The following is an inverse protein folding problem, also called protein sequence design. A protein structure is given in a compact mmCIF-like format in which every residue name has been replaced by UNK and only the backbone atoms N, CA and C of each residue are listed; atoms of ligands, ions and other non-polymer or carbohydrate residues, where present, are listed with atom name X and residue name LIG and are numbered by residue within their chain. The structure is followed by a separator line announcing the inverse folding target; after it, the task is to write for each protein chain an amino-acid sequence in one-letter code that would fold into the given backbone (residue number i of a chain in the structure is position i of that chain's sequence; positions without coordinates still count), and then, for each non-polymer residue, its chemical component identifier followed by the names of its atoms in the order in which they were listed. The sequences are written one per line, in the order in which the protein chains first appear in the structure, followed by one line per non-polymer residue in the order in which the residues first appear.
data_IF_025626515878
#
_entry.id   IF_025626515878
#
_cell.length_a   1.000
_cell.length_b   1.000
_cell.length_c   1.000
_cell.angle_alpha   90.00
_cell.angle_beta   90.00
_cell.angle_gamma   90.00
#
_symmetry.space_group_name_H-M   'P 1'
#
loop_
_entity.id
_entity.type
_entity.pdbx_description
1 polymer ?
#
# COMPACT_ATOMS: atom_id res chain seq x y z
N UNK A 1 -2.65 -18.35 -28.19
CA UNK A 1 -2.85 -16.92 -28.33
C UNK A 1 -1.81 -16.84 -28.02
N UNK A 2 -0.56 -15.99 -28.73
CA UNK A 2 0.48 -14.79 -28.12
C UNK A 2 0.09 -13.53 -27.72
N UNK A 3 0.37 -13.32 -26.09
CA UNK A 3 0.47 -12.11 -25.95
C UNK A 3 1.90 -11.50 -25.32
N UNK A 4 1.39 -10.21 -26.04
CA UNK A 4 2.20 -9.05 -26.56
C UNK A 4 2.80 -8.31 -26.26
N UNK A 5 3.31 -7.58 -24.77
CA UNK A 5 3.05 -5.80 -24.15
C UNK A 5 4.40 -5.31 -23.92
N UNK A 6 5.02 -4.42 -24.00
CA UNK A 6 5.78 -3.22 -23.77
C UNK A 6 5.79 -2.62 -22.64
N UNK A 7 6.68 -2.67 -22.08
CA UNK A 7 6.82 -1.88 -20.76
C UNK A 7 7.95 -0.89 -20.47
N UNK A 8 7.33 0.36 -20.80
CA UNK A 8 8.10 1.92 -21.14
C UNK A 8 8.36 2.33 -20.38
N UNK A 9 9.79 2.00 -20.20
CA UNK A 9 10.86 2.59 -18.76
C UNK A 9 11.87 1.75 -18.17
N UNK A 10 12.06 0.85 -19.02
CA UNK A 10 13.30 0.01 -19.08
C UNK A 10 14.68 0.19 -19.93
N UNK A 11 15.31 0.46 -19.81
CA UNK A 11 16.86 0.92 -21.15
C UNK A 11 16.83 -0.36 -21.32
N UNK A 12 16.27 -1.64 -21.69
CA UNK A 12 16.83 -2.60 -22.03
C UNK A 12 16.01 -2.46 -23.69
N UNK A 13 16.97 -3.09 -24.54
CA UNK A 13 16.07 -3.16 -25.98
C UNK A 13 15.20 -4.30 -26.09
N UNK A 14 13.92 -3.56 -25.68
CA UNK A 14 12.84 -4.71 -26.32
C UNK A 14 12.42 -6.02 -25.63
N UNK A 15 12.22 -6.07 -24.42
CA UNK A 15 12.31 -7.48 -23.75
C UNK A 15 10.78 -7.85 -23.93
N UNK A 16 10.21 -8.93 -25.37
CA UNK A 16 9.27 -9.44 -25.38
C UNK A 16 9.04 -10.42 -24.17
N UNK A 17 8.21 -10.55 -23.33
CA UNK A 17 7.70 -11.36 -22.72
C UNK A 17 6.54 -12.34 -23.16
N UNK A 18 7.05 -13.29 -22.98
CA UNK A 18 5.78 -14.62 -23.48
C UNK A 18 5.71 -15.37 -22.47
N UNK A 19 4.46 -15.43 -21.93
CA UNK A 19 3.91 -16.16 -21.00
C UNK A 19 2.39 -17.01 -21.71
N UNK A 20 2.69 -18.29 -21.63
CA UNK A 20 1.60 -19.52 -22.11
C UNK A 20 0.82 -19.86 -20.71
N UNK A 21 -0.44 -19.49 -21.11
CA UNK A 21 -1.41 -19.65 -19.94
C UNK A 21 -1.99 -20.85 -20.50
N UNK A 22 -2.74 -21.37 -19.65
CA UNK A 22 -4.10 -22.67 -20.36
C UNK A 22 -5.68 -21.43 -20.36
N UNK A 23 -5.96 -22.42 -20.92
CA UNK A 23 -7.37 -21.61 -22.10
C UNK A 23 -8.11 -20.99 -21.09
N UNK A 24 -8.46 -21.89 -19.62
CA UNK A 24 -9.73 -21.58 -18.60
C UNK A 24 -8.38 -20.05 -17.82
N UNK A 25 -7.48 -19.98 -18.01
CA UNK A 25 -6.78 -18.69 -17.10
C UNK A 25 -6.53 -17.43 -17.85
N UNK A 26 -6.61 -17.72 -19.50
CA UNK A 26 -6.87 -16.68 -20.50
C UNK A 26 -8.31 -16.22 -20.26
N UNK A 27 -9.16 -17.06 -20.68
CA UNK A 27 -10.89 -16.63 -19.96
C UNK A 27 -10.82 -15.77 -18.85
N UNK A 28 -10.35 -16.02 -18.08
CA UNK A 28 -10.73 -15.28 -16.55
C UNK A 28 -9.34 -13.99 -16.85
N UNK A 29 -8.33 -14.22 -17.56
CA UNK A 29 -7.81 -13.05 -17.30
C UNK A 29 -8.67 -11.80 -18.49
N UNK A 30 -9.41 -12.09 -19.39
CA UNK A 30 -10.28 -11.57 -20.19
C UNK A 30 -11.33 -10.61 -19.62
N UNK A 31 -12.29 -11.88 -19.05
CA UNK A 31 -13.40 -10.98 -18.01
C UNK A 31 -12.78 -10.17 -16.94
N UNK A 32 -11.37 -10.31 -16.19
CA UNK A 32 -10.83 -9.20 -15.45
C UNK A 32 -10.35 -8.01 -15.68
N UNK A 33 -9.95 -7.99 -17.07
CA UNK A 33 -9.89 -6.98 -18.12
C UNK A 33 -10.52 -6.09 -18.30
N UNK A 34 -11.56 -6.81 -18.78
CA UNK A 34 -13.15 -6.28 -19.34
C UNK A 34 -14.17 -5.63 -17.98
N UNK A 35 -13.87 -6.33 -16.59
CA UNK A 35 -14.16 -5.81 -15.55
C UNK A 35 -14.11 -4.75 -15.16
N UNK A 36 -12.29 -4.68 -15.18
CA UNK A 36 -11.51 -3.65 -14.95
C UNK A 36 -11.25 -2.38 -15.96
N UNK A 37 -12.54 -2.41 -17.05
CA UNK A 37 -12.23 -1.23 -17.95
C UNK A 37 -11.75 -1.27 -19.14
N UNK A 38 -10.70 -2.30 -19.09
CA UNK A 38 -9.51 -2.03 -20.65
C UNK A 38 -10.12 -2.72 -21.47
N UNK A 39 -9.65 -2.34 -22.90
CA UNK A 39 -10.07 -2.88 -24.29
C UNK A 39 -9.54 -4.50 -24.65
N UNK A 40 -8.39 -4.63 -24.23
CA UNK A 40 -7.46 -5.82 -24.29
C UNK A 40 -6.30 -6.66 -22.84
N UNK A 41 -6.21 -7.79 -22.90
CA UNK A 41 -5.71 -8.43 -21.83
C UNK A 41 -3.60 -8.01 -21.57
N UNK A 42 -3.55 -7.65 -22.49
CA UNK A 42 -2.53 -6.89 -22.70
C UNK A 42 -2.40 -5.39 -22.24
N UNK A 43 -2.79 -4.37 -22.38
CA UNK A 43 -3.03 -3.60 -21.58
C UNK A 43 -3.36 -3.42 -20.43
N UNK A 44 -4.45 -4.30 -19.86
CA UNK A 44 -4.23 -4.65 -18.54
C UNK A 44 -3.00 -5.28 -17.78
N UNK A 45 -3.00 -6.27 -18.04
CA UNK A 45 -0.86 -7.08 -17.74
C UNK A 45 -0.16 -6.21 -17.84
N UNK A 46 -0.11 -5.01 -18.49
CA UNK A 46 0.92 -4.42 -18.47
C UNK A 46 0.94 -2.80 -17.49
N UNK A 47 -0.11 -2.45 -17.19
CA UNK A 47 -0.40 -1.77 -16.13
C UNK A 47 -0.61 -2.02 -14.84
N UNK A 48 -0.70 -3.74 -14.81
CA UNK A 48 -0.80 -4.22 -13.66
C UNK A 48 0.34 -4.39 -12.95
N UNK A 49 1.22 -4.76 -14.19
CA UNK A 49 3.31 -5.12 -13.96
C UNK A 49 3.87 -3.42 -13.74
N UNK A 50 3.14 -2.82 -14.00
CA UNK A 50 3.81 -1.39 -13.92
C UNK A 50 3.55 -0.57 -12.70
N UNK A 51 2.24 -1.35 -12.18
CA UNK A 51 2.05 -0.73 -10.65
C UNK A 51 2.35 -1.57 -9.82
N UNK A 52 2.92 -2.85 -9.96
CA UNK A 52 3.65 -4.00 -8.84
C UNK A 52 5.02 -3.34 -9.13
N UNK A 53 5.75 -3.51 -10.18
CA UNK A 53 6.92 -2.39 -10.09
C UNK A 53 7.15 -1.22 -8.72
N UNK A 54 6.16 -0.33 -9.62
CA UNK A 54 6.21 1.13 -8.84
C UNK A 54 5.85 0.77 -7.18
N UNK A 55 4.75 -0.19 -6.59
CA UNK A 55 4.71 -0.33 -5.21
C UNK A 55 6.32 -1.18 -4.97
N UNK A 56 6.50 -1.86 -5.16
CA UNK A 56 8.10 -2.75 -4.85
C UNK A 56 9.15 -1.83 -4.84
N UNK A 57 9.39 -0.67 -5.52
CA UNK A 57 10.35 0.47 -5.45
C UNK A 57 9.79 0.95 -4.27
N UNK A 58 8.22 1.26 -4.08
CA UNK A 58 7.68 2.05 -2.76
C UNK A 58 8.04 1.36 -1.80
N UNK A 59 7.56 -0.15 -1.82
CA UNK A 59 8.28 -0.91 -0.35
C UNK A 59 9.77 -1.42 -0.21
N UNK A 60 10.77 -1.29 -1.02
CA UNK A 60 12.41 -1.05 -0.96
C UNK A 60 12.17 0.15 0.10
N UNK A 61 11.80 1.54 -1.17
CA UNK A 61 12.35 2.37 -0.19
C UNK A 61 11.47 3.04 1.14
N UNK A 62 10.27 2.78 1.24
CA UNK A 62 9.45 2.76 2.68
C UNK A 62 10.00 1.56 3.94
N UNK A 63 11.44 0.87 3.15
CA UNK A 63 11.86 0.28 4.60
C UNK A 63 12.07 1.65 5.62
N UNK A 64 10.68 1.29 6.28
CA UNK A 64 10.91 1.81 7.95
C UNK A 64 11.90 1.04 8.45
N UNK A 65 12.87 1.64 8.75
CA UNK A 65 14.00 0.64 9.43
C UNK A 65 13.53 0.26 10.76
N UNK A 66 13.93 -1.14 10.63
CA UNK A 66 12.81 -2.22 11.81
C UNK A 66 12.89 -1.56 12.97
N UNK A 67 13.90 -0.83 13.26
CA UNK A 67 13.65 -0.08 14.82
C UNK A 67 13.08 1.29 14.79
N UNK A 68 12.42 1.52 13.65
CA UNK A 68 11.09 2.57 13.95
C UNK A 68 9.87 1.55 14.18
N UNK A 69 9.77 0.44 13.19
CA UNK A 69 8.78 -0.58 13.55
C UNK A 69 8.47 -1.11 14.58
N UNK A 70 9.50 -1.45 15.66
CA UNK A 70 9.85 -1.79 16.58
C UNK A 70 9.64 -0.49 17.74
N UNK A 71 9.86 0.37 17.47
CA UNK A 71 9.88 1.48 18.84
C UNK A 71 8.45 1.48 18.45
N UNK A 72 7.56 1.88 17.28
CA UNK A 72 5.91 1.96 17.10
C UNK A 72 5.45 1.10 17.83
N UNK A 73 5.75 0.15 17.48
CA UNK A 73 5.01 -1.44 18.04
C UNK A 73 5.07 -1.55 19.82
N UNK A 74 6.09 -0.99 19.84
CA UNK A 74 6.15 -1.05 21.16
C UNK A 74 6.08 0.25 22.20
N UNK A 75 5.57 1.28 21.49
CA UNK A 75 4.48 2.00 21.80
C UNK A 75 2.90 2.01 21.98
N UNK A 76 2.65 1.26 21.56
CA UNK A 76 1.22 0.26 20.82
C UNK A 76 0.83 -0.05 22.24
N UNK A 77 2.14 -1.47 22.85
CA UNK A 77 1.98 -2.06 23.33
C UNK A 77 1.80 -1.56 25.18
N UNK A 78 2.90 -0.06 24.95
CA UNK A 78 2.92 0.40 26.80
C UNK A 78 1.48 1.04 26.54
N UNK A 79 0.43 1.85 25.22
CA UNK A 79 -0.50 1.99 25.21
C UNK A 79 -1.55 1.06 25.75
N UNK A 80 -1.55 0.15 25.28
CA UNK A 80 -2.28 -1.14 25.96
C UNK A 80 -2.15 -1.22 27.31
N UNK A 81 -1.04 -1.50 27.86
CA UNK A 81 -0.91 -1.83 29.18
C UNK A 81 -1.48 -0.77 29.90
N UNK A 82 -1.52 0.47 29.91
CA UNK A 82 -1.90 1.58 30.60
C UNK A 82 -2.72 1.64 30.33
N UNK A 83 -4.06 1.38 29.62
CA UNK A 83 -5.37 1.04 29.31
C UNK A 83 -5.84 0.16 29.89
N UNK A 84 -5.14 -1.10 30.03
CA UNK A 84 -5.49 -2.10 30.80
C UNK A 84 -5.32 -2.14 32.26
N UNK A 85 -4.51 -1.25 33.18
CA UNK A 85 -4.11 -0.99 34.01
C UNK A 85 -5.09 0.36 34.55
N UNK A 86 -5.83 0.59 33.67
CA UNK A 86 -7.24 1.86 34.22
C UNK A 86 -6.51 3.16 34.16
N UNK A 87 -5.24 3.40 33.94
CA UNK A 87 -4.74 4.71 33.62
C UNK A 87 -4.62 6.01 32.76
N UNK A 88 -5.83 5.26 31.38
CA UNK A 88 -6.09 6.48 30.77
C UNK A 88 -6.76 7.80 31.72
N UNK A 89 -6.46 8.63 31.06
CA UNK A 89 -7.16 9.99 31.47
C UNK A 89 -8.34 10.56 30.76
N UNK A 90 -8.68 10.76 31.39
CA UNK A 90 -10.83 11.74 30.86
C UNK A 90 -10.17 12.12 29.60
N UNK A 91 -10.97 12.03 28.51
CA UNK A 91 -10.96 12.79 26.93
C UNK A 91 -10.84 14.02 26.86
N UNK A 92 -11.76 14.66 27.69
CA UNK A 92 -11.89 16.09 27.92
C UNK A 92 -10.86 16.55 27.92
N UNK A 93 -10.17 16.30 29.50
CA UNK A 93 -9.16 16.46 30.54
C UNK A 93 -7.89 16.21 29.45
N UNK A 94 -7.50 15.27 28.55
CA UNK A 94 -6.79 15.34 27.59
C UNK A 94 -6.74 16.02 26.20
N UNK A 95 -7.63 16.09 26.26
CA UNK A 95 -7.63 17.34 24.89
C UNK A 95 -7.77 18.71 25.65
N UNK A 96 -7.71 19.23 26.70
CA UNK A 96 -7.84 20.47 27.15
C UNK A 96 -5.80 20.23 27.77
N UNK A 97 -5.20 19.25 28.04
CA UNK A 97 -3.78 19.72 28.21
C UNK A 97 -3.52 19.46 27.32
N UNK A 98 -3.66 19.33 26.00
CA UNK A 98 -3.16 18.99 24.68
C UNK A 98 -3.14 20.82 24.31
N UNK A 99 -4.96 21.11 24.28
CA UNK A 99 -4.66 22.54 23.82
C UNK A 99 -3.83 23.59 24.49
N UNK A 100 -4.15 23.71 25.90
CA UNK A 100 -3.10 24.31 26.96
C UNK A 100 -1.67 24.22 26.00
N UNK A 101 -0.87 22.85 26.05
CA UNK A 101 0.51 22.89 25.35
C UNK A 101 0.25 23.42 24.10
N UNK A 102 -0.46 23.55 23.04
CA UNK A 102 0.06 24.25 21.95
C UNK A 102 -1.04 25.18 21.81
N UNK A 103 -1.00 26.15 22.87
CA UNK A 103 -1.93 28.04 23.05
C UNK A 103 -3.03 27.46 22.15
N UNK A 104 -3.89 26.70 22.13
CA UNK A 104 -5.02 26.64 21.90
C UNK A 104 -6.33 26.81 22.46
N UNK A 105 -7.41 27.73 22.83
CA UNK A 105 -8.37 27.91 23.48
C UNK A 105 -9.68 27.04 22.72
N UNK A 106 -10.00 26.73 24.13
CA UNK A 106 -11.07 25.65 23.52
C UNK A 106 -12.30 25.79 24.90
N UNK A 107 -12.15 26.36 25.62
CA UNK A 107 -13.30 26.48 26.21
C UNK A 107 -14.00 27.86 25.89
N UNK A 108 -14.37 27.65 24.30
CA UNK A 108 -15.56 29.25 23.80
C UNK A 108 -16.55 28.24 23.32
#
# INVERSE_FOLDING_TARGET
MEFCFDVAGCNVKNTRMQINLATADQLALAALAKAAGFEDVEGYASAYLSELVSCHVQADAAGVAGEELQASLAMCDQGLAELNAGKGKDLRQAVRDIAQQHGLDIDG
#
